data_IF_038039963887
#
_entry.id   IF_038039963887
#
_cell.length_a   1.000
_cell.length_b   1.000
_cell.length_c   1.000
_cell.angle_alpha   90.00
_cell.angle_beta   90.00
_cell.angle_gamma   90.00
#
_symmetry.space_group_name_H-M   'P 1'
#
loop_
_entity.id
_entity.type
_entity.pdbx_description
1 polymer ?
#
# COMPACT_ATOMS: atom_id res chain seq x y z
N UNK A 1 3.52 -27.93 -37.91
CA UNK A 1 3.12 -28.25 -36.41
C UNK A 1 4.31 -27.85 -35.51
N UNK A 2 4.86 -26.62 -35.82
CA UNK A 2 6.05 -26.25 -34.94
C UNK A 2 5.41 -24.74 -34.25
N UNK A 3 4.19 -24.39 -34.83
CA UNK A 3 4.11 -23.03 -34.37
C UNK A 3 2.95 -23.02 -33.62
N UNK A 4 2.01 -24.31 -33.45
CA UNK A 4 1.17 -24.18 -32.18
C UNK A 4 1.75 -24.42 -30.93
N UNK A 5 2.88 -25.10 -30.66
CA UNK A 5 3.31 -24.68 -29.61
C UNK A 5 4.34 -24.08 -28.85
N UNK A 6 4.91 -23.05 -29.69
CA UNK A 6 5.16 -22.00 -29.54
C UNK A 6 4.34 -20.87 -28.65
N UNK A 7 2.79 -20.28 -29.12
CA UNK A 7 1.72 -19.42 -28.87
C UNK A 7 1.17 -20.33 -27.33
N UNK A 8 0.96 -21.22 -26.83
CA UNK A 8 0.76 -21.70 -25.33
C UNK A 8 1.97 -21.45 -24.34
N UNK A 9 3.42 -21.38 -24.93
CA UNK A 9 4.45 -20.74 -23.94
C UNK A 9 4.38 -19.29 -23.47
N UNK A 10 3.80 -18.68 -24.64
CA UNK A 10 3.42 -16.93 -24.30
C UNK A 10 2.42 -16.89 -23.70
N UNK A 11 1.03 -17.63 -23.58
CA UNK A 11 0.44 -17.55 -22.52
C UNK A 11 0.56 -17.83 -21.35
N UNK A 12 1.31 -18.70 -21.06
CA UNK A 12 1.30 -19.32 -19.48
C UNK A 12 2.50 -18.27 -19.31
N UNK A 13 2.90 -17.26 -20.14
CA UNK A 13 4.08 -16.05 -18.92
C UNK A 13 3.11 -14.94 -18.60
N UNK A 14 1.66 -14.71 -19.02
CA UNK A 14 0.93 -14.14 -18.41
C UNK A 14 0.53 -13.64 -17.21
N UNK A 15 0.39 -14.94 -16.55
CA UNK A 15 -0.32 -15.04 -15.48
C UNK A 15 0.18 -14.76 -13.71
N UNK A 16 1.45 -14.35 -14.40
CA UNK A 16 2.60 -14.29 -12.85
C UNK A 16 2.69 -12.73 -12.35
N UNK A 17 2.12 -11.93 -13.02
CA UNK A 17 2.27 -10.28 -12.78
C UNK A 17 1.07 -9.89 -12.15
N UNK A 18 0.02 -10.30 -11.33
CA UNK A 18 -0.54 -9.77 -10.95
C UNK A 18 0.31 -9.22 -9.49
N UNK A 19 1.07 -8.13 -10.02
CA UNK A 19 0.84 -7.27 -9.06
C UNK A 19 -0.31 -6.54 -8.35
N UNK A 20 -0.82 -7.31 -7.23
CA UNK A 20 -1.48 -6.76 -6.82
C UNK A 20 -1.33 -5.67 -5.90
N UNK A 21 -1.84 -4.78 -6.54
CA UNK A 21 -2.33 -3.57 -5.68
C UNK A 21 -3.27 -3.68 -4.54
N UNK A 22 -3.09 -3.66 -3.27
CA UNK A 22 -3.88 -4.07 -2.16
C UNK A 22 -4.04 -2.94 -1.49
N UNK A 23 -5.08 -2.73 -0.63
CA UNK A 23 -5.24 -1.92 0.65
C UNK A 23 -4.40 -1.93 1.61
N UNK A 24 -3.90 -1.01 2.57
CA UNK A 24 -3.52 -1.27 3.70
C UNK A 24 -3.31 -0.42 4.74
N UNK A 25 -3.49 -0.83 5.98
CA UNK A 25 -3.27 0.45 6.98
C UNK A 25 -2.01 -0.11 7.77
N UNK A 26 -1.04 1.17 8.08
CA UNK A 26 -0.05 0.89 8.53
C UNK A 26 -0.05 1.16 9.81
N UNK A 27 0.24 -0.32 10.82
CA UNK A 27 0.13 -0.61 12.44
C UNK A 27 1.31 -0.78 12.98
N UNK A 28 2.54 -0.57 12.46
CA UNK A 28 4.01 -0.05 12.93
C UNK A 28 4.67 0.02 12.42
N UNK A 29 5.45 0.80 12.18
CA UNK A 29 7.49 1.00 12.09
C UNK A 29 8.45 0.34 12.57
N UNK A 30 9.44 -0.08 12.44
CA UNK A 30 10.54 -0.37 12.62
C UNK A 30 11.86 -0.93 12.40
N UNK A 31 13.27 0.10 12.88
CA UNK A 31 13.91 0.04 12.30
C UNK A 31 15.17 -1.00 13.07
N UNK A 32 15.33 -1.70 11.79
CA UNK A 32 16.03 -2.96 12.55
C UNK A 32 17.55 -2.76 11.42
N UNK A 33 18.76 -2.70 11.98
CA UNK A 33 19.83 -2.58 11.45
C UNK A 33 20.17 -1.52 10.24
N UNK A 34 19.24 -0.06 10.57
CA UNK A 34 19.29 0.51 8.94
C UNK A 34 18.33 0.50 8.11
N UNK A 35 17.81 -0.78 8.10
CA UNK A 35 16.32 -1.16 7.18
C UNK A 35 15.19 -0.86 8.08
N UNK A 36 14.69 0.15 7.30
CA UNK A 36 12.58 -0.08 7.70
C UNK A 36 11.95 -0.58 7.71
N UNK A 37 11.60 -1.00 8.39
CA UNK A 37 10.33 -2.13 8.41
C UNK A 37 9.15 -1.43 8.62
N UNK A 38 8.23 -2.13 8.31
CA UNK A 38 6.65 -1.46 8.38
C UNK A 38 5.88 -3.09 8.58
N UNK A 39 4.77 -2.97 9.57
CA UNK A 39 3.41 -3.89 9.68
C UNK A 39 2.47 -3.28 8.92
N UNK A 40 1.92 -3.98 7.82
CA UNK A 40 0.60 -3.76 7.17
C UNK A 40 -0.34 -4.63 7.57
N UNK A 41 -1.84 -3.86 7.64
CA UNK A 41 -2.97 -4.91 8.11
C UNK A 41 -3.75 -4.97 6.61
N UNK A 42 -4.29 -5.49 6.21
CA UNK A 42 -5.30 -5.53 4.68
C UNK A 42 -6.35 -5.22 5.12
N UNK A 43 -6.78 -4.43 4.54
CA UNK A 43 -8.24 -3.76 4.79
C UNK A 43 -9.17 -3.45 3.18
N UNK A 44 -10.27 -4.24 3.51
CA UNK A 44 -11.56 -3.82 2.64
C UNK A 44 -12.23 -2.48 2.70
N UNK A 45 -11.57 -1.35 1.42
CA UNK A 45 -12.29 -0.05 1.97
C UNK A 45 -14.09 -0.50 1.15
N UNK A 46 -15.20 0.20 1.57
CA UNK A 46 -16.43 -0.14 1.00
C UNK A 46 -17.31 1.21 1.59
N UNK A 47 -17.72 1.79 -0.02
CA UNK A 47 -18.88 2.68 0.58
C UNK A 47 -19.90 1.88 0.65
N UNK A 48 -20.61 3.18 2.04
CA UNK A 48 -22.03 2.65 2.68
C UNK A 48 -22.49 4.08 3.16
N UNK A 49 -23.80 3.40 3.29
CA UNK A 49 -24.62 4.29 3.61
C UNK A 49 -24.53 5.37 5.00
N UNK A 50 -25.05 6.77 4.66
CA UNK A 50 -24.47 7.65 5.82
C UNK A 50 -25.54 7.52 7.32
N UNK A 51 -26.25 6.60 7.33
CA UNK A 51 -27.36 6.14 8.34
C UNK A 51 -26.32 5.04 9.12
N UNK A 52 -25.20 4.31 8.38
CA UNK A 52 -24.53 2.84 8.87
C UNK A 52 -23.25 3.50 9.27
N UNK A 53 -23.09 4.44 8.29
CA UNK A 53 -21.39 4.83 9.03
C UNK A 53 -21.50 6.24 8.37
N UNK A 54 -20.89 7.40 9.54
CA UNK A 54 -20.86 8.75 9.49
C UNK A 54 -20.18 9.22 8.38
N UNK A 55 -19.26 8.57 7.88
CA UNK A 55 -17.88 8.92 7.07
C UNK A 55 -18.19 8.44 5.48
N UNK A 56 -19.58 7.86 5.09
CA UNK A 56 -19.88 7.29 4.02
C UNK A 56 -18.86 5.93 3.14
N UNK A 57 -17.97 5.75 4.00
CA UNK A 57 -16.71 4.56 4.07
C UNK A 57 -16.45 3.82 5.07
N UNK A 58 -17.04 2.33 5.29
CA UNK A 58 -16.07 1.52 6.17
C UNK A 58 -14.77 0.74 5.58
N UNK A 59 -14.04 1.01 6.39
CA UNK A 59 -13.09 0.44 6.30
C UNK A 59 -13.07 -0.63 7.33
N UNK A 60 -12.99 -2.15 6.57
CA UNK A 60 -13.23 -3.22 7.24
C UNK A 60 -12.07 -4.18 7.13
N UNK A 61 -11.26 -4.52 8.23
CA UNK A 61 -10.00 -5.72 8.29
C UNK A 61 -10.52 -6.74 8.74
N UNK A 62 -10.46 -7.79 7.12
CA UNK A 62 -11.40 -9.14 6.98
C UNK A 62 -9.95 -9.93 6.76
N UNK A 63 -8.70 -9.81 7.41
CA UNK A 63 -7.23 -10.43 6.92
C UNK A 63 -6.35 -10.67 8.82
N UNK A 64 -6.87 -11.22 9.51
CA UNK A 64 -5.81 -11.49 10.31
C UNK A 64 -4.03 -11.51 10.47
N UNK A 65 -3.96 -11.94 8.89
CA UNK A 65 -2.22 -12.01 8.92
C UNK A 65 -1.11 -10.50 8.80
N UNK A 66 -0.89 -9.85 9.70
CA UNK A 66 -0.20 -8.97 9.74
C UNK A 66 1.06 -9.23 9.36
N UNK A 67 1.76 -8.65 7.96
CA UNK A 67 2.73 -8.82 7.11
C UNK A 67 3.54 -7.68 6.93
N UNK A 68 4.72 -8.22 7.79
CA UNK A 68 6.06 -7.52 7.48
C UNK A 68 6.93 -7.15 6.27
N UNK A 69 7.13 -5.95 5.47
CA UNK A 69 7.48 -5.60 4.70
C UNK A 69 8.70 -5.07 5.03
N UNK A 70 10.06 -4.56 4.16
CA UNK A 70 11.27 -4.11 4.33
C UNK A 70 10.88 -2.41 3.03
N UNK A 71 11.25 -1.69 3.25
CA UNK A 71 11.85 -0.32 2.23
C UNK A 71 13.20 -0.73 2.15
N UNK A 72 13.28 -0.56 1.13
CA UNK A 72 14.50 -0.40 -0.03
C UNK A 72 14.67 0.69 -0.55
N UNK A 73 16.27 0.69 -1.51
CA UNK A 73 16.30 2.19 -2.11
C UNK A 73 15.33 2.47 -3.27
N UNK A 74 14.82 1.43 -3.74
CA UNK A 74 13.71 1.88 -4.77
C UNK A 74 12.66 1.82 -4.46
N UNK A 75 12.13 1.62 -3.31
CA UNK A 75 10.73 2.46 -2.93
C UNK A 75 10.29 3.50 -3.12
N UNK A 76 9.12 3.38 -3.80
CA UNK A 76 8.07 4.68 -3.97
C UNK A 76 7.12 4.95 -2.91
N UNK A 77 7.06 5.99 -2.25
CA UNK A 77 6.49 6.16 -1.31
C UNK A 77 5.79 8.09 -1.46
N UNK A 78 4.45 7.75 -1.82
CA UNK A 78 3.70 8.87 -2.39
C UNK A 78 2.73 9.52 -1.62
N UNK A 79 2.45 10.24 -0.67
CA UNK A 79 2.02 11.39 0.20
C UNK A 79 1.56 12.45 -0.72
N UNK A 80 0.22 12.12 -0.25
CA UNK A 80 -0.83 13.36 -0.65
C UNK A 80 -0.36 14.98 -0.16
N UNK A 81 0.22 15.77 -0.97
CA UNK A 81 0.09 17.39 -0.57
C UNK A 81 -1.25 18.18 -1.10
N UNK A 82 -2.39 18.08 -1.87
CA UNK A 82 -3.60 18.38 -2.12
C UNK A 82 -4.37 17.43 -2.65
N UNK A 83 -5.48 17.70 -2.92
CA UNK A 83 -6.96 16.92 -4.00
C UNK A 83 -6.01 16.74 -5.06
N UNK A 84 -5.82 15.38 -5.17
CA UNK A 84 -4.95 14.90 -6.78
C UNK A 84 -3.36 15.44 -6.94
N UNK A 85 -2.85 15.98 -5.93
CA UNK A 85 -1.23 16.01 -6.17
C UNK A 85 -0.84 15.48 -5.09
N UNK A 86 0.41 14.90 -5.45
CA UNK A 86 1.78 13.51 -4.77
C UNK A 86 2.80 14.54 -4.88
N UNK A 87 3.53 14.29 -3.32
CA UNK A 87 5.00 14.44 -3.45
C UNK A 87 5.77 12.76 -3.61
N UNK A 88 6.68 12.95 -3.04
CA UNK A 88 7.51 11.38 -3.24
C UNK A 88 8.36 11.51 -1.91
N UNK A 89 7.95 10.65 -1.01
CA UNK A 89 8.47 10.93 0.62
C UNK A 89 9.98 9.51 0.69
N UNK A 90 10.52 10.04 1.98
CA UNK A 90 11.11 9.24 2.80
C UNK A 90 10.36 7.98 3.76
N UNK A 91 10.92 6.98 3.89
CA UNK A 91 10.14 6.32 4.85
C UNK A 91 10.38 7.14 6.00
N UNK A 92 11.10 8.31 6.58
CA UNK A 92 11.22 8.72 7.86
C UNK A 92 10.44 10.30 7.37
N UNK A 93 9.97 10.55 6.34
CA UNK A 93 8.58 11.74 6.13
C UNK A 93 7.42 10.77 6.43
N UNK A 94 6.99 9.85 5.82
CA UNK A 94 5.84 8.67 6.69
C UNK A 94 5.80 8.22 7.61
N UNK A 95 6.54 8.05 8.70
CA UNK A 95 6.56 8.20 10.09
C UNK A 95 6.65 9.66 10.62
N UNK A 96 6.60 10.49 10.50
CA UNK A 96 6.45 11.77 10.87
C UNK A 96 5.30 11.97 10.34
N UNK A 97 4.69 12.17 9.62
CA UNK A 97 3.21 12.06 8.60
C UNK A 97 2.35 11.22 9.75
N UNK A 98 2.52 10.49 9.99
CA UNK A 98 1.58 9.45 11.24
C UNK A 98 1.23 9.93 12.04
N UNK A 99 2.92 10.28 12.94
CA UNK A 99 3.32 11.30 13.86
C UNK A 99 2.47 12.95 14.17
N UNK A 100 1.48 13.28 12.90
CA UNK A 100 1.28 14.34 12.90
C UNK A 100 1.56 15.81 12.77
N UNK A 101 2.42 15.07 11.91
CA UNK A 101 3.54 16.35 11.82
C UNK A 101 3.33 16.81 10.35
N UNK A 102 2.89 18.35 10.19
CA UNK A 102 2.93 19.12 8.70
C UNK A 102 3.02 19.02 7.42
N UNK A 103 2.55 17.69 7.08
CA UNK A 103 2.19 17.07 5.36
C UNK A 103 0.87 18.19 4.69
N UNK A 104 1.11 17.81 3.28
CA UNK A 104 0.19 18.94 2.74
C UNK A 104 -1.36 18.34 3.05
N UNK A 105 -1.06 16.83 3.06
CA UNK A 105 -2.64 16.63 4.09
C UNK A 105 -2.37 15.58 4.81
N UNK A 106 -2.92 15.65 5.99
CA UNK A 106 -2.89 14.67 7.29
C UNK A 106 -3.28 13.31 7.37
N UNK A 107 -2.83 12.42 7.81
CA UNK A 107 -3.13 11.06 7.78
C UNK A 107 -2.77 10.51 9.21
N UNK A 108 -3.35 9.31 9.65
CA UNK A 108 -3.53 8.55 10.97
C UNK A 108 -2.96 7.17 10.45
N UNK A 109 -3.18 6.22 11.95
CA UNK A 109 -3.21 4.49 11.50
C UNK A 109 -4.59 4.44 10.78
N UNK A 110 -5.79 4.67 10.91
CA UNK A 110 -7.28 4.47 10.15
C UNK A 110 -7.10 5.06 8.40
N UNK A 111 -5.92 5.66 8.12
CA UNK A 111 -5.90 6.16 6.36
C UNK A 111 -5.18 5.24 5.94
N UNK A 112 -6.24 4.70 5.02
CA UNK A 112 -5.36 3.41 4.21
C UNK A 112 -4.49 4.16 2.91
N UNK A 113 -3.50 2.79 2.68
CA UNK A 113 -2.47 3.53 1.38
C UNK A 113 -2.96 2.01 0.83
N UNK A 114 -2.77 2.49 -1.10
CA UNK A 114 -2.54 1.91 -1.87
C UNK A 114 -0.82 0.98 -1.71
N UNK A 115 -0.69 -0.58 -1.74
CA UNK A 115 0.85 -1.16 -1.87
C UNK A 115 0.74 -2.06 -2.89
N UNK A 116 2.05 -1.87 -2.91
CA UNK A 116 2.57 -3.14 -4.30
C UNK A 116 3.71 -3.18 -3.58
N UNK A 117 3.94 -4.41 -3.49
CA UNK A 117 4.94 -5.01 -3.10
C UNK A 117 5.45 -6.61 -3.71
N UNK A 118 6.85 -6.74 -3.66
CA UNK A 118 7.48 -8.19 -3.84
C UNK A 118 7.27 -9.00 -2.93
N UNK A 119 6.08 -10.42 -2.53
CA UNK A 119 6.04 -10.82 -1.93
C UNK A 119 6.95 -11.79 -1.74
N UNK A 120 7.60 -12.39 -2.80
CA UNK A 120 8.39 -13.04 -2.88
C UNK A 120 9.92 -12.79 -1.88
N UNK A 121 10.30 -11.20 -1.76
CA UNK A 121 11.42 -10.64 -1.47
C UNK A 121 10.85 -10.19 0.61
N UNK A 122 9.17 -9.98 0.27
CA UNK A 122 8.79 -9.20 1.51
C UNK A 122 9.14 -7.90 1.06
N UNK A 123 9.37 -7.12 0.02
CA UNK A 123 9.79 -6.03 -0.08
C UNK A 123 8.63 -4.66 -0.76
N UNK A 124 8.79 -3.47 -0.15
CA UNK A 124 7.58 -2.63 -0.63
C UNK A 124 8.27 -1.55 -2.04
N UNK A 125 7.45 -2.21 -3.60
CA UNK A 125 7.78 -1.58 -4.59
C UNK A 125 7.14 0.17 -4.55
N UNK A 126 6.21 -0.21 -4.01
CA UNK A 126 5.83 1.34 -3.97
C UNK A 126 4.31 1.24 -2.43
N UNK A 127 4.29 2.80 -2.14
CA UNK A 127 3.42 3.18 -1.10
C UNK A 127 2.75 4.37 -1.47
N UNK A 128 1.49 4.55 -1.74
CA UNK A 128 1.08 5.65 -2.30
C UNK A 128 -0.61 5.79 -1.28
N UNK A 129 -0.48 7.09 -0.19
CA UNK A 129 -1.64 7.31 0.82
C UNK A 129 -3.20 7.63 -0.31
N UNK A 130 -4.55 7.05 0.12
CA UNK A 130 -4.82 6.63 -0.73
C UNK A 130 -6.22 8.34 -0.39
N UNK A 131 -6.99 8.99 -1.52
CA UNK A 131 -7.39 9.78 -1.50
C UNK A 131 -9.15 9.51 -0.48
N UNK A 132 -9.05 10.20 -0.05
CA UNK A 132 -10.60 9.32 0.83
C UNK A 132 -11.17 10.97 0.52
N UNK A 133 -12.19 10.84 -0.22
CA UNK A 133 -13.45 11.95 -0.36
C UNK A 133 -14.45 12.74 0.57
#
# INVERSE_FOLDING_TARGET
MRIVWFSVLLLAGLGLAQWQNREALITDFRQVQGVWTIKLDYVEVRDCNRDDCPAGLEISNQNPLLRTFRFTPSTRIFLLKSAGEYFQATPQQLIQGLGGRNFGWSFDKYTPFYIRVNEAKREIIELRQMYLP
#
